data_IF_683075426107
#
_entry.id   IF_683075426107
#
_cell.length_a   1.000
_cell.length_b   1.000
_cell.length_c   1.000
_cell.angle_alpha   90.00
_cell.angle_beta   90.00
_cell.angle_gamma   90.00
#
_symmetry.space_group_name_H-M   'P 1'
#
loop_
_entity.id
_entity.type
_entity.pdbx_description
1 polymer ?
#
# COMPACT_ATOMS: atom_id res chain seq x y z
N UNK A 1 1.71 11.10 16.96
CA UNK A 1 1.85 10.92 15.33
C UNK A 1 1.00 9.68 15.80
N UNK A 2 -0.52 8.81 14.89
CA UNK A 2 -0.37 7.82 14.65
C UNK A 2 0.18 7.10 13.43
N UNK A 3 -0.01 6.19 12.92
CA UNK A 3 0.60 5.27 11.36
C UNK A 3 -0.37 6.33 10.78
N UNK A 4 -1.61 6.34 10.67
CA UNK A 4 -2.65 6.76 10.15
C UNK A 4 -2.53 8.54 9.43
N UNK A 5 -2.42 8.99 10.75
CA UNK A 5 -1.87 10.38 10.27
C UNK A 5 -1.04 10.71 8.94
N UNK A 6 0.14 9.99 9.64
CA UNK A 6 1.64 9.55 8.64
C UNK A 6 1.00 9.68 7.66
N UNK A 7 0.32 8.49 7.19
CA UNK A 7 -0.12 8.65 5.84
C UNK A 7 -0.87 9.73 5.28
N UNK A 8 -1.87 10.48 6.26
CA UNK A 8 -2.57 11.19 5.25
C UNK A 8 -2.00 12.44 4.85
N UNK A 9 -0.63 12.95 5.84
CA UNK A 9 0.53 13.65 5.48
C UNK A 9 1.45 13.69 4.10
N UNK A 10 1.28 12.10 4.03
CA UNK A 10 1.95 11.88 2.89
C UNK A 10 1.58 12.31 1.60
N UNK A 11 -0.03 12.03 1.57
CA UNK A 11 -0.50 11.76 0.50
C UNK A 11 -1.47 12.84 0.24
N UNK A 12 -1.29 14.27 1.29
CA UNK A 12 -1.47 15.71 1.15
C UNK A 12 -0.33 16.32 0.47
N UNK A 13 0.81 15.77 0.99
CA UNK A 13 2.15 16.49 0.56
C UNK A 13 2.26 16.00 -1.15
N UNK A 14 1.94 14.70 -1.71
CA UNK A 14 1.97 14.23 -2.90
C UNK A 14 1.08 15.12 -4.05
N UNK A 15 -0.11 15.22 -3.52
CA UNK A 15 -1.15 16.05 -3.97
C UNK A 15 -0.80 17.45 -4.26
N UNK A 16 -0.06 18.23 -3.36
CA UNK A 16 -0.05 19.79 -3.40
C UNK A 16 1.39 19.78 -4.79
N UNK A 17 2.14 18.09 -4.56
CA UNK A 17 3.44 18.64 -5.54
C UNK A 17 3.34 18.37 -7.15
N UNK A 18 3.17 19.18 -7.47
CA UNK A 18 3.54 19.26 -9.49
C UNK A 18 4.64 18.45 -9.60
N UNK A 19 4.25 17.58 -10.22
CA UNK A 19 4.78 16.50 -11.65
C UNK A 19 5.76 17.53 -12.66
N UNK A 20 6.90 17.07 -11.77
CA UNK A 20 8.13 17.65 -12.75
C UNK A 20 9.27 17.13 -12.69
N UNK A 21 10.45 16.96 -13.96
CA UNK A 21 11.73 16.73 -13.66
C UNK A 21 12.89 16.67 -12.41
N UNK A 22 12.73 17.46 -11.67
CA UNK A 22 12.58 18.24 -10.23
C UNK A 22 12.25 16.90 -8.98
N UNK A 23 10.97 17.07 -9.31
CA UNK A 23 10.10 17.08 -8.54
C UNK A 23 9.31 14.97 -8.03
N UNK A 24 9.86 14.69 -9.78
CA UNK A 24 9.83 12.79 -9.60
C UNK A 24 10.51 11.89 -9.12
N UNK A 25 11.93 12.49 -8.47
CA UNK A 25 12.59 11.71 -7.59
C UNK A 25 12.06 11.87 -6.29
N UNK A 26 11.60 13.19 -5.68
CA UNK A 26 10.66 12.89 -4.07
C UNK A 26 9.30 12.45 -4.25
N UNK A 27 8.77 12.51 -5.49
CA UNK A 27 7.29 11.79 -5.22
C UNK A 27 7.31 10.28 -5.57
N UNK A 28 8.42 9.72 -6.15
CA UNK A 28 8.94 8.28 -6.00
C UNK A 28 9.49 7.96 -4.60
N UNK A 29 10.39 8.67 -3.75
CA UNK A 29 10.16 8.16 -2.31
C UNK A 29 9.08 8.48 -1.42
N UNK A 30 8.27 9.56 -1.58
CA UNK A 30 7.03 9.64 -0.57
C UNK A 30 6.09 8.20 -1.27
N UNK A 31 6.14 7.90 -2.55
CA UNK A 31 4.93 6.75 -3.08
C UNK A 31 5.64 5.50 -2.07
N UNK A 32 6.96 5.33 -2.21
CA UNK A 32 7.64 4.31 -1.54
C UNK A 32 7.36 4.11 0.06
N UNK A 33 7.72 5.39 0.71
CA UNK A 33 7.48 5.21 1.93
C UNK A 33 5.91 5.23 2.51
N UNK A 34 4.81 5.58 1.77
CA UNK A 34 3.52 5.24 1.65
C UNK A 34 3.19 4.09 1.86
N UNK A 35 4.46 2.91 0.76
CA UNK A 35 3.57 1.43 0.49
C UNK A 35 4.37 0.85 1.55
N UNK A 36 5.30 0.78 2.72
CA UNK A 36 5.77 0.89 3.56
C UNK A 36 4.82 0.49 4.84
N UNK A 37 4.31 1.74 5.00
CA UNK A 37 3.26 2.64 6.06
C UNK A 37 1.84 1.73 5.92
N UNK A 38 1.57 1.43 4.40
CA UNK A 38 0.63 0.41 4.05
C UNK A 38 0.46 -0.93 4.47
N UNK A 39 1.75 -1.77 4.01
CA UNK A 39 2.41 -2.55 4.77
C UNK A 39 1.80 -3.08 5.76
N UNK A 40 2.61 -2.11 7.27
CA UNK A 40 2.75 -2.17 8.31
C UNK A 40 1.22 -2.41 8.97
N UNK A 41 0.06 -2.05 8.27
CA UNK A 41 -1.57 -1.71 8.69
C UNK A 41 -1.96 -2.92 8.23
N UNK A 42 -1.60 -3.94 6.49
CA UNK A 42 -1.90 -5.17 6.22
C UNK A 42 -1.68 -5.89 6.61
N UNK A 43 -0.24 -6.02 7.38
CA UNK A 43 0.20 -7.14 8.06
C UNK A 43 -0.29 -7.67 9.59
N UNK A 44 -1.34 -7.10 9.86
CA UNK A 44 -2.09 -6.99 11.22
C UNK A 44 -3.30 -7.80 11.21
N UNK A 45 -3.58 -7.90 9.53
CA UNK A 45 -5.00 -9.01 8.89
C UNK A 45 -4.24 -9.90 7.67
N UNK A 46 -3.89 -11.20 8.01
CA UNK A 46 -3.59 -12.33 7.37
C UNK A 46 -3.70 -11.76 6.36
N UNK A 47 -3.40 -11.63 4.70
CA UNK A 47 -4.12 -11.84 3.50
C UNK A 47 -4.62 -13.05 3.29
N UNK A 48 -6.07 -13.07 2.85
CA UNK A 48 -6.90 -14.20 2.70
C UNK A 48 -6.00 -15.32 2.20
N UNK A 49 -6.27 -16.48 2.41
CA UNK A 49 -5.58 -17.71 1.96
C UNK A 49 -6.08 -17.63 0.46
N UNK A 50 -5.68 -18.20 -0.71
CA UNK A 50 -6.10 -18.27 -1.90
C UNK A 50 -7.43 -19.28 -1.61
N UNK A 51 -8.42 -19.22 -2.73
CA UNK A 51 -9.17 -19.90 -2.07
C UNK A 51 -9.09 -21.37 -2.47
N UNK A 52 -9.25 -22.31 -1.75
CA UNK A 52 -8.60 -23.84 -1.66
C UNK A 52 -9.23 -24.38 -3.05
N UNK A 53 -8.60 -24.93 -4.01
CA UNK A 53 -9.19 -25.75 -5.17
C UNK A 53 -9.45 -26.81 -4.83
N UNK A 54 -11.08 -27.17 -3.82
CA UNK A 54 -11.38 -28.21 -3.68
C UNK A 54 -11.29 -29.21 -4.48
N UNK A 55 -10.55 -30.33 -4.05
CA UNK A 55 -10.23 -31.55 -4.83
C UNK A 55 -11.63 -32.35 -4.78
N UNK A 56 -12.67 -32.37 -4.49
CA UNK A 56 -13.76 -32.44 -4.45
C UNK A 56 -15.14 -32.54 -5.83
N UNK A 57 -14.28 -31.94 -7.07
CA UNK A 57 -15.51 -32.19 -8.00
C UNK A 57 -15.24 -33.39 -8.85
N UNK A 58 -14.30 -34.27 -8.63
CA UNK A 58 -14.03 -35.22 -9.74
C UNK A 58 -14.04 -36.51 -8.65
N UNK A 59 -15.64 -37.02 -8.18
CA UNK A 59 -15.84 -38.55 -7.88
C UNK A 59 -17.19 -38.45 -8.56
N UNK A 60 -17.53 -39.39 -9.55
CA UNK A 60 -18.33 -39.29 -9.95
C UNK A 60 -18.16 -40.64 -11.39
#
# INVERSE_FOLDING_TARGET
>A
MTTLAKIAEIEAEIARTQKNKATNFHIGLLKAKLAKLRQQLVSISPPNPPPEFTLHSLRT
#
